data_IF_454252321872
#
_entry.id   IF_454252321872
#
_cell.length_a   1.000
_cell.length_b   1.000
_cell.length_c   1.000
_cell.angle_alpha   90.00
_cell.angle_beta   90.00
_cell.angle_gamma   90.00
#
_symmetry.space_group_name_H-M   'P 1'
#
loop_
_entity.id
_entity.type
_entity.pdbx_description
1 polymer ?
#
# COMPACT_ATOMS: atom_id res chain seq x y z
N UNK A 1 -42.75 18.55 25.97
CA UNK A 1 -42.72 17.50 24.68
C UNK A 1 -41.96 17.77 23.78
N UNK A 2 -40.84 17.60 23.57
CA UNK A 2 -39.58 17.81 22.53
C UNK A 2 -38.14 17.04 21.83
N UNK A 3 -37.82 17.29 23.32
CA UNK A 3 -36.45 16.71 22.70
C UNK A 3 -36.20 15.37 22.77
N UNK A 4 -36.94 14.27 22.80
CA UNK A 4 -36.71 12.88 23.14
C UNK A 4 -36.97 12.07 21.99
N UNK A 5 -37.78 12.82 21.22
CA UNK A 5 -38.04 12.24 20.11
C UNK A 5 -36.96 12.53 18.97
N UNK A 6 -36.57 13.28 19.08
CA UNK A 6 -35.83 13.82 17.88
C UNK A 6 -34.16 12.91 17.83
N UNK A 7 -33.74 12.68 19.21
CA UNK A 7 -32.53 11.60 19.43
C UNK A 7 -32.76 9.89 18.77
N UNK A 8 -34.07 9.68 19.00
CA UNK A 8 -34.65 8.22 18.23
C UNK A 8 -34.51 8.07 16.85
N UNK A 9 -35.30 8.96 15.96
CA UNK A 9 -35.07 9.50 14.77
C UNK A 9 -33.32 9.68 14.14
N UNK A 10 -32.62 10.53 14.91
CA UNK A 10 -31.35 10.40 14.72
C UNK A 10 -30.41 8.62 14.36
N UNK A 11 -30.81 8.43 15.93
CA UNK A 11 -30.00 7.09 16.05
C UNK A 11 -30.64 5.97 14.99
N UNK A 12 -32.21 5.94 14.87
CA UNK A 12 -32.61 4.63 13.78
C UNK A 12 -32.46 5.26 12.28
N UNK A 13 -31.99 6.69 12.10
CA UNK A 13 -31.55 7.03 10.65
C UNK A 13 -29.97 6.36 11.03
N UNK A 14 -29.39 6.85 11.68
CA UNK A 14 -28.06 6.68 11.57
C UNK A 14 -27.17 5.04 11.64
N UNK A 15 -28.35 4.13 12.13
CA UNK A 15 -28.48 2.59 12.40
C UNK A 15 -28.99 2.49 10.61
N UNK A 16 -30.00 2.92 10.20
CA UNK A 16 -29.85 2.15 9.15
C UNK A 16 -29.03 2.33 7.40
N UNK A 17 -28.22 3.68 7.73
CA UNK A 17 -27.25 4.42 7.20
C UNK A 17 -26.07 2.94 7.49
N UNK A 18 -26.01 2.45 8.50
CA UNK A 18 -25.07 1.16 9.06
C UNK A 18 -25.49 -0.10 8.53
N UNK A 19 -27.01 -0.36 8.10
CA UNK A 19 -27.98 -1.47 8.21
C UNK A 19 -27.89 -1.87 6.90
N UNK A 20 -27.98 -0.79 6.34
CA UNK A 20 -28.44 -0.39 4.33
C UNK A 20 -27.23 -0.54 3.42
N UNK A 21 -25.82 -0.77 4.24
CA UNK A 21 -25.24 -0.46 2.38
C UNK A 21 -23.65 -1.42 3.65
N UNK A 22 -23.18 -1.97 3.15
CA UNK A 22 -21.90 -2.17 3.00
C UNK A 22 -21.04 -1.25 3.03
N UNK A 23 -20.25 -0.64 4.13
CA UNK A 23 -19.67 0.79 3.62
C UNK A 23 -19.12 0.92 2.47
N UNK A 24 -18.58 2.02 1.85
CA UNK A 24 -17.66 2.56 1.46
C UNK A 24 -17.96 3.85 1.84
N UNK A 25 -16.75 4.54 1.94
CA UNK A 25 -16.56 5.85 2.31
C UNK A 25 -17.56 7.09 1.99
N UNK A 26 -17.63 7.98 2.68
CA UNK A 26 -18.59 9.48 2.49
C UNK A 26 -17.98 9.85 1.53
N UNK A 27 -18.92 11.23 1.27
CA UNK A 27 -18.96 11.44 -0.37
C UNK A 27 -17.44 12.55 -0.69
N UNK A 28 -16.78 11.69 -1.57
CA UNK A 28 -15.85 12.63 -1.94
C UNK A 28 -15.47 12.80 -3.62
N UNK A 29 -16.73 13.54 -4.36
CA UNK A 29 -16.38 13.28 -5.33
C UNK A 29 -15.62 13.74 -6.21
N UNK A 30 -15.20 13.16 -7.23
CA UNK A 30 -14.13 13.92 -8.75
C UNK A 30 -12.99 13.24 -8.83
N UNK A 31 -12.89 12.71 -7.44
CA UNK A 31 -11.11 12.36 -7.43
C UNK A 31 -10.84 11.06 -6.70
N UNK A 32 -11.57 10.52 -6.31
CA UNK A 32 -11.51 9.17 -5.50
C UNK A 32 -11.63 8.23 -5.80
N UNK A 33 -11.54 7.73 -7.20
CA UNK A 33 -11.94 6.69 -8.09
C UNK A 33 -10.97 5.40 -8.17
N UNK A 34 -9.36 6.06 -8.36
CA UNK A 34 -8.35 5.26 -9.07
C UNK A 34 -7.52 5.38 -7.68
N UNK A 35 -6.96 6.20 -6.80
CA UNK A 35 -5.98 6.52 -6.15
C UNK A 35 -6.21 5.52 -4.99
N UNK A 36 -7.57 5.38 -3.90
CA UNK A 36 -8.09 5.14 -3.30
C UNK A 36 -8.55 3.26 -3.23
N UNK A 37 -8.10 2.78 -4.60
CA UNK A 37 -8.14 0.92 -5.58
C UNK A 37 -6.83 0.82 -4.85
N UNK A 38 -5.78 1.52 -5.36
CA UNK A 38 -4.47 1.08 -5.45
C UNK A 38 -3.58 1.49 -3.74
N UNK A 39 -4.33 2.52 -3.19
CA UNK A 39 -3.85 2.37 -1.66
C UNK A 39 -4.54 1.37 -0.76
N UNK A 40 -5.73 0.86 -0.92
CA UNK A 40 -6.45 -0.27 -0.32
C UNK A 40 -4.96 -1.36 -0.28
N UNK A 41 -5.54 -1.85 -1.75
CA UNK A 41 -4.42 -2.80 -2.37
C UNK A 41 -3.28 -2.82 -1.66
N UNK A 42 -2.18 -1.77 -1.80
CA UNK A 42 -1.25 -1.56 -1.11
C UNK A 42 -1.06 -1.96 0.25
N UNK A 43 -2.24 -1.53 1.13
CA UNK A 43 -2.39 -1.30 2.96
C UNK A 43 -2.35 -2.84 2.98
N UNK A 44 -3.43 -3.93 2.07
CA UNK A 44 -3.80 -5.16 2.22
C UNK A 44 -2.22 -6.05 2.00
N UNK A 45 -1.47 -5.65 1.12
CA UNK A 45 -0.29 -5.94 0.88
C UNK A 45 0.84 -5.60 2.08
N UNK A 46 1.00 -4.92 2.53
CA UNK A 46 1.64 -4.16 4.17
C UNK A 46 1.32 -5.41 4.71
N UNK A 47 -0.34 -5.19 5.04
CA UNK A 47 -1.08 -6.08 5.96
C UNK A 47 -0.10 -7.74 6.00
N UNK A 48 -0.33 -8.19 4.82
CA UNK A 48 -0.01 -9.39 4.69
C UNK A 48 1.44 -9.30 4.68
N UNK A 49 2.32 -8.73 4.39
CA UNK A 49 3.67 -8.94 4.55
C UNK A 49 4.07 -8.61 5.59
N UNK A 50 3.46 -8.16 6.63
CA UNK A 50 3.24 -7.70 8.31
C UNK A 50 3.43 -8.84 8.59
N UNK A 51 2.06 -9.97 8.35
CA UNK A 51 2.33 -11.45 8.93
C UNK A 51 3.12 -12.44 8.15
N UNK A 52 2.87 -12.66 7.01
CA UNK A 52 3.71 -13.69 6.74
C UNK A 52 4.71 -13.43 5.46
N UNK A 53 5.25 -11.99 5.37
CA UNK A 53 6.34 -11.84 4.51
C UNK A 53 7.29 -12.13 4.87
N UNK A 54 8.58 -12.39 3.79
CA UNK A 54 9.63 -13.25 4.30
C UNK A 54 11.17 -12.04 3.95
N UNK A 55 12.07 -11.98 4.99
CA UNK A 55 13.07 -10.67 4.52
C UNK A 55 13.97 -12.00 3.75
N UNK A 56 14.38 -11.45 2.58
CA UNK A 56 15.14 -11.59 1.64
C UNK A 56 16.53 -10.51 1.33
N UNK A 57 18.03 -10.31 0.77
CA UNK A 57 18.70 -9.35 0.76
C UNK A 57 18.41 -9.48 -1.01
N UNK A 58 18.29 -8.26 -1.34
CA UNK A 58 18.32 -8.12 -2.81
C UNK A 58 19.21 -6.46 -3.26
N UNK A 59 19.05 -6.83 -4.64
CA UNK A 59 19.86 -5.06 -5.24
C UNK A 59 18.74 -4.25 -5.92
N UNK A 60 19.27 -3.13 -5.66
CA UNK A 60 18.52 -2.29 -7.17
C UNK A 60 18.86 -2.01 -8.59
N UNK A 61 18.29 -2.41 -9.22
CA UNK A 61 18.39 -2.49 -10.93
C UNK A 61 18.27 -0.88 -11.45
N UNK A 62 16.87 -0.19 -11.07
CA UNK A 62 16.51 0.49 -11.91
C UNK A 62 15.30 0.97 -11.17
N UNK A 63 15.34 2.70 -11.27
CA UNK A 63 14.86 3.08 -10.12
C UNK A 63 13.78 4.23 -11.07
N UNK A 64 12.09 3.96 -11.06
CA UNK A 64 11.49 4.74 -12.29
C UNK A 64 10.38 5.39 -11.65
N UNK A 65 10.64 6.58 -11.51
CA UNK A 65 9.57 7.82 -11.01
C UNK A 65 8.19 7.20 -11.94
N UNK A 66 7.00 7.19 -11.26
CA UNK A 66 6.41 7.09 -12.43
C UNK A 66 5.17 8.51 -12.76
N UNK A 67 5.70 9.71 -11.84
CA UNK A 67 5.10 10.83 -11.80
C UNK A 67 4.15 11.01 -11.32
N UNK A 68 3.05 9.75 -10.47
CA UNK A 68 2.33 9.78 -9.75
C UNK A 68 2.60 10.24 -8.18
N UNK A 69 1.75 10.73 -7.02
CA UNK A 69 2.44 11.37 -5.96
C UNK A 69 0.92 10.75 -5.40
N UNK A 70 1.36 10.31 -4.44
CA UNK A 70 0.28 9.90 -3.77
C UNK A 70 -0.28 11.16 -2.05
N UNK A 71 -2.14 10.76 -2.02
CA UNK A 71 -1.99 12.10 -0.72
C UNK A 71 -1.27 12.06 0.58
N UNK A 72 -0.17 10.98 0.22
CA UNK A 72 0.90 11.18 1.57
C UNK A 72 2.09 12.10 1.29
N UNK A 73 1.88 12.21 0.14
CA UNK A 73 3.25 13.10 -0.88
C UNK A 73 4.10 12.36 -0.96
N UNK A 74 4.03 11.18 -0.77
CA UNK A 74 4.80 10.04 -1.58
C UNK A 74 4.46 9.66 -3.03
N UNK A 75 6.00 9.71 -3.90
CA UNK A 75 6.30 9.79 -5.08
C UNK A 75 5.88 8.06 -5.23
N UNK A 76 5.19 7.88 -6.64
CA UNK A 76 5.01 6.00 -6.47
C UNK A 76 5.85 6.14 -7.52
N UNK A 77 6.73 5.15 -7.31
CA UNK A 77 8.16 4.56 -7.81
C UNK A 77 8.08 3.04 -8.21
N UNK A 78 8.15 2.65 -9.31
CA UNK A 78 9.07 1.61 -9.72
C UNK A 78 10.44 1.16 -9.76
N UNK A 79 10.19 0.12 -9.05
CA UNK A 79 11.88 -0.65 -8.54
C UNK A 79 12.09 -1.91 -8.88
N UNK A 80 12.82 -1.90 -10.22
CA UNK A 80 13.66 -3.10 -10.78
C UNK A 80 14.39 -3.88 -9.76
N UNK A 81 14.17 -4.77 -9.22
CA UNK A 81 15.33 -5.41 -7.99
C UNK A 81 15.54 -6.93 -8.32
N UNK A 82 16.62 -7.47 -8.00
CA UNK A 82 17.15 -9.14 -7.64
C UNK A 82 16.54 -9.43 -6.65
N UNK A 83 15.96 -10.50 -6.34
CA UNK A 83 15.86 -10.48 -4.69
C UNK A 83 16.60 -12.36 -4.71
N UNK A 84 16.87 -12.36 -4.04
CA UNK A 84 17.68 -13.52 -3.17
C UNK A 84 17.09 -14.48 -2.17
N UNK A 85 16.28 -15.01 -2.28
CA UNK A 85 15.51 -15.83 -1.07
C UNK A 85 16.40 -17.24 -0.24
N UNK A 86 16.42 -16.85 0.85
CA UNK A 86 16.91 -18.18 1.89
C UNK A 86 17.00 -19.53 1.20
N UNK A 87 15.71 -19.76 0.53
CA UNK A 87 15.67 -20.96 0.01
C UNK A 87 14.90 -21.05 -1.59
N UNK A 88 16.09 -21.40 -2.98
CA UNK A 88 15.26 -21.08 -3.88
C UNK A 88 16.15 -20.14 -5.11
N UNK A 89 16.04 -20.31 -6.30
CA UNK A 89 17.16 -19.26 -7.06
C UNK A 89 17.11 -18.20 -6.93
N UNK A 90 17.95 -16.88 -7.17
CA UNK A 90 17.38 -15.56 -7.18
C UNK A 90 16.90 -15.08 -8.44
N UNK A 91 15.68 -14.62 -8.23
CA UNK A 91 14.93 -13.84 -9.39
C UNK A 91 14.57 -12.04 -9.39
N UNK A 92 14.08 -11.68 -10.69
CA UNK A 92 14.21 -10.45 -10.71
C UNK A 92 12.48 -10.17 -10.59
N UNK A 93 12.14 -9.06 -9.70
CA UNK A 93 10.86 -8.75 -9.46
C UNK A 93 10.49 -7.32 -9.52
N UNK A 94 9.72 -6.74 -10.49
CA UNK A 94 9.38 -5.20 -10.40
C UNK A 94 8.54 -4.46 -8.99
N UNK A 95 8.16 -4.02 -8.52
CA UNK A 95 8.17 -3.54 -6.92
C UNK A 95 7.35 -2.33 -7.41
N UNK A 96 6.03 -1.93 -6.99
CA UNK A 96 5.54 -0.56 -6.72
C UNK A 96 4.97 0.19 -5.44
N UNK A 97 5.73 1.06 -5.30
CA UNK A 97 5.80 1.39 -3.88
C UNK A 97 5.88 3.15 -3.81
N UNK A 98 5.03 3.60 -2.74
CA UNK A 98 4.80 4.95 -2.50
C UNK A 98 6.07 5.52 -1.91
N UNK A 99 7.17 6.34 -2.04
CA UNK A 99 8.39 6.51 -1.02
C UNK A 99 7.80 7.92 -1.08
N UNK A 100 8.40 8.18 0.08
CA UNK A 100 8.60 9.78 0.60
C UNK A 100 10.24 10.69 -0.20
N UNK A 101 9.74 11.54 -0.74
CA UNK A 101 11.23 12.10 -1.15
C UNK A 101 12.71 11.82 -0.49
N UNK A 102 12.36 12.18 0.83
CA UNK A 102 13.67 11.65 2.21
C UNK A 102 14.16 10.30 1.62
N UNK A 103 13.23 9.61 1.56
CA UNK A 103 13.38 7.92 1.35
C UNK A 103 14.27 8.09 -0.06
N UNK A 104 13.56 8.33 -1.40
CA UNK A 104 14.24 8.10 -2.09
C UNK A 104 15.98 8.93 -2.79
N UNK A 105 16.15 9.87 -1.47
CA UNK A 105 17.38 10.45 -1.63
C UNK A 105 18.66 8.98 -0.70
N UNK A 106 17.99 7.89 -0.30
CA UNK A 106 18.81 7.38 0.45
C UNK A 106 18.99 6.04 -0.48
N UNK A 107 18.32 6.16 -1.68
CA UNK A 107 18.65 4.50 -2.81
C UNK A 107 19.14 4.94 -4.16
N UNK A 108 20.12 4.27 -4.47
CA UNK A 108 20.87 4.03 -5.56
C UNK A 108 20.99 2.67 -6.67
N UNK A 109 20.90 2.80 -7.57
CA UNK A 109 20.97 1.56 -8.31
C UNK A 109 22.12 1.35 -8.21
N UNK A 110 22.06 -0.18 -8.03
CA UNK A 110 23.52 -1.42 -7.67
C UNK A 110 23.52 -1.03 -5.76
N UNK A 111 22.47 -0.66 -5.05
CA UNK A 111 22.39 -0.83 -4.06
C UNK A 111 21.90 -1.80 -2.76
N UNK A 112 22.20 -2.42 -2.50
CA UNK A 112 22.22 -3.47 -1.96
C UNK A 112 21.35 -2.97 -1.05
N UNK A 113 19.69 -3.88 -0.71
CA UNK A 113 18.38 -3.95 0.35
C UNK A 113 18.04 -4.96 0.55
N UNK A 114 17.23 -4.71 1.50
CA UNK A 114 16.37 -5.65 2.52
C UNK A 114 15.33 -5.61 1.86
N UNK A 115 14.35 -6.72 1.13
CA UNK A 115 13.42 -6.79 0.32
C UNK A 115 12.58 -7.74 1.51
N UNK A 116 11.52 -7.10 1.95
CA UNK A 116 10.21 -8.45 2.24
C UNK A 116 9.10 -8.79 1.23
N UNK A 117 9.43 -9.91 1.22
CA UNK A 117 8.09 -10.75 -0.42
C UNK A 117 7.28 -11.74 0.29
N UNK A 118 6.39 -11.78 -0.33
CA UNK A 118 5.22 -12.97 -0.22
C UNK A 118 6.13 -14.67 -0.54
N UNK A 119 6.27 -15.42 0.37
CA UNK A 119 6.99 -16.60 -0.52
C UNK A 119 5.54 -17.94 -1.27
N UNK A 120 4.41 -17.27 -0.77
CA UNK A 120 3.28 -17.81 -1.63
C UNK A 120 3.16 -17.13 -3.11
N UNK A 121 3.77 -15.97 -2.98
CA UNK A 121 3.92 -14.91 -4.10
C UNK A 121 4.66 -13.93 -4.37
N UNK A 122 5.87 -14.39 -4.96
CA UNK A 122 6.75 -13.64 -5.00
C UNK A 122 7.18 -12.47 -6.10
N UNK A 123 5.71 -12.31 -6.49
CA UNK A 123 5.84 -10.93 -7.36
C UNK A 123 5.05 -9.90 -6.15
N UNK A 124 4.54 -10.38 -5.33
CA UNK A 124 4.34 -9.17 -4.22
C UNK A 124 5.49 -9.19 -2.91
N UNK A 125 6.05 -7.78 -3.06
CA UNK A 125 7.31 -7.49 -2.72
C UNK A 125 7.26 -6.10 -2.23
N UNK A 126 7.93 -5.77 -0.97
CA UNK A 126 8.53 -4.24 -0.65
C UNK A 126 9.89 -4.38 -0.46
N UNK A 127 9.92 -2.71 -0.72
CA UNK A 127 11.66 -2.36 0.13
C UNK A 127 11.70 -2.15 1.63
N UNK A 128 11.84 -2.99 2.39
CA UNK A 128 11.91 -2.74 3.51
C UNK A 128 13.18 -2.25 4.39
N UNK A 129 14.25 -2.26 4.05
CA UNK A 129 15.36 -1.44 4.73
C UNK A 129 16.43 -1.30 2.95
N UNK A 130 17.03 -0.46 3.80
CA UNK A 130 18.37 -0.29 2.85
C UNK A 130 19.90 0.45 3.51
#
# INVERSE_FOLDING_TARGET
>A
MGFFGKMKDAQAQAQEAMAGQGAPAAPMGGAMGGDMTNQVAYAQLMQKLAQSGVEAPGVIHSIRPTGQTDLSGGQQVEFDVSIKPASGEPYQAQISQSMLPAQMEGLSEGQAITVKYDPDAPVMAIIHSW
#
